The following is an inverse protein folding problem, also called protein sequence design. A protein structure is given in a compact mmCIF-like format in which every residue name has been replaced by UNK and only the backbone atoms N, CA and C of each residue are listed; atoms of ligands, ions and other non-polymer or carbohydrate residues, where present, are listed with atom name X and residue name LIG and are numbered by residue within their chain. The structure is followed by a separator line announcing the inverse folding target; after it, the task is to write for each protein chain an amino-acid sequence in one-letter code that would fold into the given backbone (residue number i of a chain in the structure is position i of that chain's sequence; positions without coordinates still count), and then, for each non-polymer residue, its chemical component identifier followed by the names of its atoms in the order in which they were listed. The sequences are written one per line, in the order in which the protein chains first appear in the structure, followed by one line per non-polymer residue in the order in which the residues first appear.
data_IF_766647901683
#
_entry.id   IF_766647901683
#
_cell.length_a   1.000
_cell.length_b   1.000
_cell.length_c   1.000
_cell.angle_alpha   90.00
_cell.angle_beta   90.00
_cell.angle_gamma   90.00
#
_symmetry.space_group_name_H-M   'P 1'
#
loop_
_entity.id
_entity.type
_entity.pdbx_description
1 polymer ?
#
# COMPACT_ATOMS: atom_id res chain seq x y z
N UNK A 1 12.80 -34.76 -11.66
CA UNK A 1 12.90 -32.91 -11.47
C UNK A 1 12.29 -32.56 -10.23
N UNK A 2 13.49 -31.95 -9.50
CA UNK A 2 13.33 -31.32 -8.31
C UNK A 2 12.40 -30.46 -8.72
N UNK A 3 11.90 -29.78 -7.53
CA UNK A 3 10.24 -28.94 -7.42
C UNK A 3 11.41 -27.73 -6.70
N UNK A 4 11.46 -26.94 -7.86
CA UNK A 4 12.36 -25.36 -7.12
C UNK A 4 11.33 -24.96 -6.77
N UNK A 5 10.30 -25.32 -5.79
CA UNK A 5 9.30 -24.44 -5.25
C UNK A 5 8.71 -24.77 -3.56
N UNK A 6 8.41 -24.23 -3.03
CA UNK A 6 7.60 -24.53 -2.04
C UNK A 6 6.02 -23.92 -1.71
N UNK A 7 4.97 -24.73 -0.70
CA UNK A 7 3.48 -24.30 -1.07
C UNK A 7 3.40 -23.85 0.44
N UNK A 8 3.10 -22.87 1.09
CA UNK A 8 3.29 -21.65 2.04
C UNK A 8 2.32 -21.51 2.29
N UNK A 9 0.93 -22.62 3.19
CA UNK A 9 -0.28 -21.98 3.93
C UNK A 9 -0.40 -20.59 4.46
N UNK A 10 -1.10 -19.39 3.75
CA UNK A 10 -1.18 -18.56 4.60
C UNK A 10 -3.03 -17.96 4.83
N UNK A 11 -3.27 -17.70 5.61
CA UNK A 11 -4.78 -17.15 6.50
C UNK A 11 -5.19 -16.08 6.45
N UNK A 12 -6.49 -15.51 5.87
CA UNK A 12 -6.85 -14.08 6.61
C UNK A 12 -8.17 -14.16 7.58
N UNK A 13 -8.19 -14.16 8.61
CA UNK A 13 -9.54 -14.12 8.90
C UNK A 13 -10.09 -13.07 9.64
N UNK A 14 -11.31 -12.58 9.04
CA UNK A 14 -11.98 -11.77 9.64
C UNK A 14 -13.65 -11.94 10.38
N UNK A 15 -13.52 -11.68 11.83
CA UNK A 15 -14.73 -11.79 12.33
C UNK A 15 -15.82 -11.10 12.25
N UNK A 16 -16.49 -11.18 11.10
CA UNK A 16 -17.38 -10.32 10.93
C UNK A 16 -18.78 -10.85 10.82
N UNK A 17 -19.81 -9.51 11.41
CA UNK A 17 -21.02 -10.11 11.47
C UNK A 17 -22.28 -10.21 10.17
N UNK A 18 -21.49 -9.54 9.21
CA UNK A 18 -22.73 -9.44 7.62
C UNK A 18 -21.42 -9.77 6.41
N UNK A 19 -22.23 -10.06 5.64
CA UNK A 19 -21.53 -10.23 4.39
C UNK A 19 -20.69 -9.28 3.73
N UNK A 20 -19.52 -9.29 2.69
CA UNK A 20 -18.94 -8.54 2.63
C UNK A 20 -19.02 -8.23 1.23
N UNK A 21 -18.96 -6.82 1.05
CA UNK A 21 -19.14 -6.64 -0.81
C UNK A 21 -18.60 -7.46 -1.88
N UNK A 22 -18.82 -7.77 -2.59
CA UNK A 22 -18.02 -8.56 -3.76
C UNK A 22 -16.94 -7.39 -4.07
N UNK A 23 -17.35 -6.31 -4.31
CA UNK A 23 -16.38 -5.15 -4.77
C UNK A 23 -14.79 -5.25 -3.52
N UNK A 24 -14.87 -5.13 -2.18
CA UNK A 24 -14.38 -5.34 -1.22
C UNK A 24 -13.45 -6.70 -0.97
N UNK A 25 -13.82 -7.54 -1.31
CA UNK A 25 -13.55 -8.66 -1.79
C UNK A 25 -12.34 -8.68 -2.64
N UNK A 26 -12.85 -8.18 -4.09
CA UNK A 26 -12.01 -8.32 -5.28
C UNK A 26 -10.85 -7.11 -4.49
N UNK A 27 -11.03 -6.22 -4.37
CA UNK A 27 -9.69 -4.95 -3.42
C UNK A 27 -8.97 -5.57 -3.06
N UNK A 28 -9.25 -6.09 -2.17
CA UNK A 28 -9.11 -7.01 -0.87
C UNK A 28 -7.94 -8.27 -1.09
N UNK A 29 -8.73 -9.04 -2.36
CA UNK A 29 -7.46 -9.90 -3.18
C UNK A 29 -6.62 -9.31 -3.24
N UNK A 30 -6.64 -8.60 -4.42
CA UNK A 30 -5.65 -7.61 -5.56
C UNK A 30 -4.84 -7.26 -4.13
N UNK A 31 -5.17 -6.39 -3.02
CA UNK A 31 -4.29 -5.77 -2.23
C UNK A 31 -3.80 -6.70 -1.78
N UNK A 32 -3.72 -8.35 -0.73
CA UNK A 32 -3.08 -9.27 -0.92
C UNK A 32 -1.95 -10.05 -1.61
N UNK A 33 -2.40 -9.97 -2.35
CA UNK A 33 -1.40 -10.16 -3.84
C UNK A 33 -0.25 -9.21 -3.61
N UNK A 34 -0.49 -8.13 -3.82
CA UNK A 34 0.41 -6.80 -3.92
C UNK A 34 1.42 -7.05 -2.95
N UNK A 35 0.62 -7.06 -1.64
CA UNK A 35 1.74 -7.07 -0.14
C UNK A 35 2.37 -8.24 -0.03
N UNK A 36 1.64 -9.47 -0.50
CA UNK A 36 2.16 -10.96 -0.31
C UNK A 36 3.64 -10.83 -1.50
N UNK A 37 3.65 -10.53 -2.69
CA UNK A 37 4.90 -9.97 -3.10
C UNK A 37 5.85 -9.52 -2.87
N UNK A 38 5.35 -8.03 -2.18
CA UNK A 38 6.37 -7.51 -1.53
C UNK A 38 7.35 -8.14 -0.48
N UNK A 39 6.34 -9.08 0.46
CA UNK A 39 7.29 -9.78 1.48
C UNK A 39 7.74 -10.96 0.84
N UNK A 40 7.52 -11.89 -0.06
CA UNK A 40 8.04 -12.81 -0.47
C UNK A 40 9.82 -12.10 -0.97
N UNK A 41 10.16 -10.82 -1.48
CA UNK A 41 10.96 -10.28 -1.36
C UNK A 41 11.64 -9.82 -0.16
N UNK A 42 11.03 -9.57 0.91
CA UNK A 42 11.61 -9.34 2.09
C UNK A 42 12.30 -10.97 2.81
N UNK A 43 11.52 -12.18 2.71
CA UNK A 43 11.49 -13.16 2.87
C UNK A 43 13.24 -13.53 2.27
N UNK A 44 13.22 -13.22 0.93
CA UNK A 44 14.46 -13.67 0.22
C UNK A 44 15.38 -12.86 0.36
N UNK A 45 15.68 -11.87 1.41
CA UNK A 45 16.47 -10.59 2.09
C UNK A 45 16.82 -11.16 3.19
N UNK A 46 15.83 -12.10 3.87
CA UNK A 46 16.00 -12.58 5.13
C UNK A 46 16.98 -13.91 5.03
N UNK A 47 16.91 -14.88 3.90
CA UNK A 47 17.50 -15.75 3.88
C UNK A 47 18.35 -15.87 2.59
N UNK A 48 18.51 -14.78 2.26
CA UNK A 48 20.15 -14.05 1.41
C UNK A 48 19.84 -15.41 0.34
N UNK A 49 19.12 -15.22 -0.27
CA UNK A 49 18.17 -16.42 -1.38
C UNK A 49 17.52 -15.32 -2.79
N UNK A 50 17.42 -16.00 -3.38
CA UNK A 50 16.14 -15.36 -4.89
C UNK A 50 15.01 -16.27 -4.63
N UNK A 51 13.93 -15.43 -4.62
CA UNK A 51 12.73 -16.05 -5.04
C UNK A 51 12.72 -14.90 -6.41
N UNK A 52 12.32 -16.37 -7.42
CA UNK A 52 12.00 -15.78 -9.13
C UNK A 52 10.87 -15.59 -9.04
N UNK A 53 9.50 -16.11 -8.54
CA UNK A 53 8.41 -15.74 -9.00
C UNK A 53 7.56 -16.30 -7.45
N UNK A 54 6.60 -15.47 -7.69
CA UNK A 54 5.66 -15.39 -6.10
C UNK A 54 4.02 -15.98 -6.90
N UNK A 55 3.20 -17.09 -6.51
CA UNK A 55 1.92 -17.32 -6.99
C UNK A 55 0.85 -17.43 -6.04
N UNK A 56 0.00 -17.01 -5.55
CA UNK A 56 -1.12 -16.91 -4.77
C UNK A 56 -2.58 -17.48 -5.24
N UNK A 57 -2.95 -18.95 -4.91
CA UNK A 57 -4.00 -19.78 -5.18
C UNK A 57 -4.74 -19.30 -3.91
N UNK A 58 -6.18 -18.89 -4.28
CA UNK A 58 -7.71 -18.90 -3.11
C UNK A 58 -7.24 -20.48 -3.36
N UNK A 59 -7.66 -20.81 -1.94
CA UNK A 59 -7.91 -22.52 -1.72
C UNK A 59 -9.27 -22.94 -1.52
N UNK A 60 -9.50 -21.57 -0.28
CA UNK A 60 -11.19 -21.96 0.22
C UNK A 60 -11.57 -20.25 0.72
N UNK A 61 -12.48 -20.48 0.75
CA UNK A 61 -13.75 -18.92 0.93
C UNK A 61 -14.65 -19.76 1.90
N UNK A 62 -14.78 -18.89 3.04
CA UNK A 62 -15.57 -19.71 3.80
C UNK A 62 -16.76 -18.49 4.47
N UNK A 63 -18.05 -19.09 4.44
CA UNK A 63 -18.72 -17.99 4.87
C UNK A 63 -19.56 -17.90 6.83
N UNK A 64 -19.80 -17.12 7.01
CA UNK A 64 -19.91 -16.74 8.43
C UNK A 64 -18.99 -15.62 8.88
N UNK A 65 -18.19 -16.32 8.79
CA UNK A 65 -16.88 -15.36 9.28
C UNK A 65 -16.01 -15.30 8.01
N UNK A 66 -15.76 -14.13 7.40
CA UNK A 66 -15.01 -14.06 6.17
C UNK A 66 -13.56 -14.41 6.33
N UNK A 67 -13.25 -16.14 6.37
CA UNK A 67 -11.95 -16.57 5.79
C UNK A 67 -10.91 -16.96 5.17
N UNK A 68 -10.41 -16.36 4.73
CA UNK A 68 -9.51 -16.78 3.11
C UNK A 68 -8.20 -17.80 4.13
N UNK A 69 -8.32 -18.58 2.98
CA UNK A 69 -7.73 -19.71 3.15
C UNK A 69 -6.52 -19.52 1.59
N UNK A 70 -5.38 -19.34 1.52
CA UNK A 70 -4.58 -19.11 0.50
C UNK A 70 -3.05 -20.20 0.36
N UNK A 71 -2.95 -20.40 -0.76
CA UNK A 71 -1.58 -21.03 -0.92
C UNK A 71 -0.71 -19.88 -1.34
N UNK A 72 0.57 -19.57 -1.08
CA UNK A 72 1.81 -19.14 -1.74
C UNK A 72 2.57 -19.87 -1.89
N UNK A 73 2.50 -19.83 -3.81
CA UNK A 73 3.88 -20.98 -4.68
C UNK A 73 5.03 -20.10 -3.98
N UNK A 74 6.20 -20.12 -3.90
CA UNK A 74 7.35 -19.40 -4.23
C UNK A 74 8.26 -20.22 -4.81
N UNK A 75 8.75 -19.44 -6.17
CA UNK A 75 9.53 -20.67 -6.86
C UNK A 75 11.00 -20.31 -6.54
N UNK A 76 12.03 -20.59 -6.69
CA UNK A 76 13.51 -20.77 -6.05
C UNK A 76 14.18 -20.34 -7.56
N UNK A 77 14.94 -19.24 -7.45
CA UNK A 77 15.85 -19.00 -9.05
C UNK A 77 16.55 -20.12 -9.28
N UNK A 78 17.29 -20.83 -8.33
CA UNK A 78 17.87 -22.06 -8.59
C UNK A 78 17.79 -23.26 -7.58
N UNK A 79 18.72 -24.25 -7.52
CA UNK A 79 19.07 -25.24 -6.72
C UNK A 79 20.00 -24.64 -4.81
N UNK A 80 20.32 -23.90 -5.91
CA UNK A 80 21.47 -23.27 -4.83
C UNK A 80 20.79 -22.31 -3.86
N UNK A 81 19.88 -21.40 -4.09
CA UNK A 81 18.40 -20.40 -3.72
C UNK A 81 17.78 -21.10 -3.23
N UNK A 82 17.44 -22.49 -2.77
CA UNK A 82 16.91 -23.38 -2.50
C UNK A 82 17.57 -24.45 -1.69
N UNK A 83 18.72 -24.51 -1.56
CA UNK A 83 19.18 -25.03 -0.26
C UNK A 83 19.90 -23.98 0.71
N UNK A 84 20.04 -22.54 0.43
CA UNK A 84 19.98 -20.93 1.33
C UNK A 84 18.77 -21.51 1.76
N UNK A 85 17.33 -21.46 1.53
CA UNK A 85 16.53 -21.16 2.35
C UNK A 85 16.10 -22.17 3.10
N UNK A 86 16.51 -23.85 3.13
CA UNK A 86 16.54 -24.77 3.81
C UNK A 86 17.46 -24.57 4.93
N UNK A 87 18.87 -23.96 4.82
CA UNK A 87 20.11 -23.82 5.70
C UNK A 87 19.66 -22.24 6.75
N UNK A 88 18.58 -21.47 5.68
CA UNK A 88 18.30 -20.17 6.59
C UNK A 88 16.72 -20.60 7.88
N UNK A 89 16.65 -21.87 7.51
CA UNK A 89 15.58 -22.65 8.37
C UNK A 89 16.00 -23.05 9.14
N UNK A 90 17.03 -23.64 9.35
CA UNK A 90 17.85 -24.43 10.31
C UNK A 90 16.91 -25.99 10.54
N UNK A 91 16.41 -25.94 11.72
CA UNK A 91 15.64 -26.97 12.40
C UNK A 91 14.36 -26.90 12.41
N UNK A 92 13.57 -25.72 11.56
CA UNK A 92 12.22 -25.54 11.67
C UNK A 92 12.26 -26.13 9.72
N UNK A 93 11.32 -26.16 9.98
CA UNK A 93 10.73 -26.56 8.33
C UNK A 93 10.59 -25.66 7.62
N UNK A 94 11.23 -25.71 6.39
CA UNK A 94 11.66 -24.57 5.30
C UNK A 94 10.07 -23.93 5.20
N UNK A 95 9.04 -24.67 4.57
CA UNK A 95 7.60 -23.90 4.82
C UNK A 95 7.16 -23.24 5.63
N UNK A 96 7.27 -24.00 6.84
CA UNK A 96 6.80 -23.45 8.52
C UNK A 96 7.84 -21.81 8.72
N UNK A 97 9.12 -21.95 8.55
CA UNK A 97 9.51 -20.69 8.38
C UNK A 97 9.82 -19.77 7.44
N UNK A 98 9.11 -20.06 5.99
CA UNK A 98 8.67 -18.53 5.32
C UNK A 98 7.33 -18.52 5.65
N UNK A 99 6.72 -19.21 6.62
CA UNK A 99 5.37 -19.02 6.37
C UNK A 99 5.27 -17.84 7.92
N UNK A 100 5.86 -17.96 8.63
CA UNK A 100 6.48 -17.08 9.73
C UNK A 100 7.06 -15.36 9.52
N UNK A 101 7.99 -15.17 8.36
CA UNK A 101 8.76 -14.75 7.85
C UNK A 101 7.91 -13.57 7.05
N UNK A 102 7.14 -14.79 6.14
CA UNK A 102 5.67 -13.36 5.38
C UNK A 102 4.51 -13.11 6.75
N UNK A 103 4.26 -13.55 7.09
CA UNK A 103 3.09 -13.30 8.54
C UNK A 103 3.95 -12.09 9.44
N UNK A 104 5.35 -11.85 9.94
CA UNK A 104 5.81 -10.55 10.16
C UNK A 104 6.32 -9.99 9.66
N UNK A 105 6.66 -9.78 8.35
CA UNK A 105 6.34 -9.01 6.83
C UNK A 105 4.98 -8.06 6.42
N UNK A 106 4.39 -9.33 6.64
CA UNK A 106 2.46 -8.68 6.58
C UNK A 106 2.35 -8.00 7.91
N UNK A 107 2.27 -8.37 8.97
CA UNK A 107 2.25 -7.60 9.86
C UNK A 107 2.89 -6.29 10.28
N UNK A 108 4.16 -6.59 10.30
CA UNK A 108 4.81 -5.05 10.28
C UNK A 108 4.02 -4.16 8.63
N UNK A 109 3.88 -4.65 7.99
CA UNK A 109 3.42 -3.57 6.67
C UNK A 109 1.74 -3.30 7.29
N UNK A 110 1.02 -4.41 7.85
CA UNK A 110 -0.38 -3.62 7.96
C UNK A 110 0.43 -2.62 9.36
N UNK A 111 0.73 -3.15 10.22
CA UNK A 111 1.10 -1.80 11.83
C UNK A 111 1.25 -0.52 10.97
N UNK A 112 2.53 -0.39 10.60
CA UNK A 112 2.92 0.66 9.98
C UNK A 112 2.02 1.46 9.25
N UNK A 113 1.91 0.85 8.05
CA UNK A 113 0.49 1.50 7.53
C UNK A 113 -0.99 2.10 7.91
N UNK A 114 -1.42 1.38 8.94
CA UNK A 114 -2.38 1.90 9.26
C UNK A 114 -1.98 3.14 10.70
N UNK A 115 -0.66 2.82 11.44
CA UNK A 115 -0.68 4.05 12.28
C UNK A 115 -0.07 5.03 11.31
N UNK A 116 0.53 5.31 10.26
CA UNK A 116 0.70 6.55 9.59
C UNK A 116 -0.81 7.07 9.17
N UNK A 117 -1.98 6.34 9.20
CA UNK A 117 -2.98 6.94 8.84
C UNK A 117 -4.01 7.54 9.75
N UNK A 118 -3.96 6.61 10.97
CA UNK A 118 -4.46 7.12 11.98
C UNK A 118 -4.09 8.64 12.76
N UNK A 119 -5.20 9.14 12.70
CA UNK A 119 -5.05 11.20 13.51
C UNK A 119 -3.87 10.71 14.79
N UNK A 120 -3.42 11.68 14.56
CA UNK A 120 -1.97 11.79 15.77
C UNK A 120 -3.36 12.33 16.63
N UNK A 121 -3.14 11.75 17.48
CA UNK A 121 -4.18 12.64 18.82
C UNK A 121 -3.09 13.33 19.53
N UNK A 122 -3.29 14.96 19.89
CA UNK A 122 -2.60 15.41 20.12
C UNK A 122 -2.16 15.12 21.30
N UNK A 123 -1.18 14.73 22.15
CA UNK A 123 -0.31 14.78 23.37
C UNK A 123 -0.90 13.72 24.46
N UNK A 124 -0.96 11.89 24.47
CA UNK A 124 -0.58 10.91 25.44
C UNK A 124 -0.22 9.97 24.87
N UNK A 125 0.46 9.04 25.22
CA UNK A 125 1.57 8.26 24.73
C UNK A 125 1.29 7.10 24.15
N UNK A 126 1.85 7.02 22.66
CA UNK A 126 1.85 6.43 21.23
C UNK A 126 2.79 5.33 21.75
N UNK A 127 2.95 5.16 22.62
CA UNK A 127 3.97 3.88 23.54
C UNK A 127 3.10 2.78 23.21
N UNK A 128 2.17 2.64 23.80
CA UNK A 128 1.47 1.17 23.83
C UNK A 128 1.51 0.69 22.67
N UNK A 129 0.61 1.25 21.69
CA UNK A 129 0.46 0.47 20.39
C UNK A 129 1.66 0.24 19.06
N UNK A 130 2.70 0.61 19.39
CA UNK A 130 4.04 0.28 18.64
C UNK A 130 4.75 -0.39 19.28
N UNK A 131 4.67 -0.82 20.74
CA UNK A 131 5.07 -1.61 21.73
C UNK A 131 4.63 -3.36 21.63
N UNK A 132 3.06 -3.30 21.75
CA UNK A 132 2.22 -4.33 21.68
C UNK A 132 2.28 -5.05 19.97
N UNK A 133 2.55 -4.19 18.86
CA UNK A 133 2.55 -5.30 17.95
C UNK A 133 4.03 -5.73 17.09
N UNK A 134 4.78 -4.51 17.49
CA UNK A 134 6.25 -4.90 17.26
C UNK A 134 6.85 -5.80 18.73
N UNK A 135 6.24 -6.53 19.49
CA UNK A 135 6.27 -7.16 20.33
C UNK A 135 5.75 -8.28 19.57
N UNK A 136 4.74 -8.55 19.03
CA UNK A 136 3.83 -10.13 18.52
C UNK A 136 4.89 -9.95 17.38
N UNK A 137 5.28 -9.18 16.26
CA UNK A 137 6.33 -9.63 15.23
C UNK A 137 7.43 -9.64 15.84
N UNK A 138 8.26 -9.57 16.99
CA UNK A 138 9.76 -9.52 17.21
C UNK A 138 9.25 -11.29 18.35
N UNK A 139 8.16 -11.44 18.68
CA UNK A 139 7.83 -12.58 20.00
C UNK A 139 7.76 -13.92 18.67
N UNK A 140 6.97 -13.71 17.47
CA UNK A 140 6.65 -14.49 16.35
C UNK A 140 8.46 -15.21 15.26
N UNK A 141 9.51 -14.29 15.29
CA UNK A 141 10.39 -14.07 15.10
C UNK A 141 11.22 -14.97 15.62
N UNK A 142 11.15 -14.70 17.17
CA UNK A 142 12.07 -15.18 18.14
C UNK A 142 11.40 -16.94 18.12
N UNK A 143 10.59 -17.30 17.84
CA UNK A 143 9.92 -18.38 17.99
C UNK A 143 10.41 -19.33 17.39
N UNK A 144 10.75 -19.14 15.46
CA UNK A 144 11.69 -19.70 14.97
C UNK A 144 13.41 -19.21 14.73
N UNK A 145 13.66 -18.95 16.06
CA UNK A 145 15.24 -18.83 15.97
C UNK A 145 15.83 -17.60 15.27
N UNK A 146 14.89 -16.62 14.84
CA UNK A 146 15.66 -15.66 14.01
C UNK A 146 16.53 -14.51 14.98
N UNK A 147 17.49 -14.01 14.25
CA UNK A 147 18.43 -12.72 14.85
C UNK A 147 17.66 -11.81 15.00
N UNK A 148 18.04 -11.21 15.90
CA UNK A 148 17.72 -9.97 15.72
C UNK A 148 18.26 -8.85 14.49
N UNK A 149 19.07 -9.20 14.14
CA UNK A 149 18.95 -8.05 12.67
C UNK A 149 18.52 -9.12 11.88
N UNK A 150 18.07 -10.15 11.67
CA UNK A 150 17.12 -10.89 10.37
C UNK A 150 15.41 -9.87 10.85
N UNK A 151 14.71 -10.18 11.85
CA UNK A 151 13.68 -9.18 12.32
C UNK A 151 13.99 -7.51 12.24
N UNK A 152 15.14 -7.47 12.21
CA UNK A 152 14.61 -5.57 12.75
C UNK A 152 15.10 -5.05 10.90
N UNK A 153 15.58 -5.90 9.96
CA UNK A 153 15.77 -6.16 8.65
C UNK A 153 13.88 -6.22 8.02
N UNK A 154 12.79 -7.15 8.69
CA UNK A 154 12.11 -7.15 8.69
C UNK A 154 10.78 -5.69 8.68
N UNK A 155 11.40 -5.29 9.92
CA UNK A 155 10.99 -4.05 10.55
C UNK A 155 11.35 -2.83 10.03
N UNK A 156 12.19 -2.56 9.34
CA UNK A 156 12.75 -1.79 8.73
C UNK A 156 11.98 -1.69 7.40
N UNK A 157 12.00 -2.35 6.54
CA UNK A 157 11.40 -2.94 5.52
C UNK A 157 10.54 -2.40 4.98
N UNK A 158 9.98 -2.38 6.66
CA UNK A 158 7.61 -1.76 6.61
C UNK A 158 7.77 -0.39 7.10
N UNK A 159 8.68 0.34 7.57
CA UNK A 159 8.66 1.16 8.52
C UNK A 159 8.26 2.40 7.69
N UNK A 160 8.38 2.66 6.27
CA UNK A 160 8.39 3.54 5.83
C UNK A 160 7.33 3.32 4.28
N UNK A 161 5.58 3.02 4.80
CA UNK A 161 4.70 2.86 3.74
C UNK A 161 4.77 3.93 3.02
N UNK A 162 4.51 3.93 1.67
CA UNK A 162 4.39 4.91 0.79
C UNK A 162 2.69 5.04 -0.05
N UNK A 163 2.30 6.13 -0.45
CA UNK A 163 0.72 6.29 -0.42
C UNK A 163 0.23 4.76 -0.91
N UNK A 164 0.81 4.01 -2.28
CA UNK A 164 0.67 2.58 -2.89
C UNK A 164 0.61 1.94 -1.62
N UNK A 165 1.41 1.50 -0.68
CA UNK A 165 1.25 1.01 0.68
C UNK A 165 -0.02 1.21 1.50
N UNK A 166 0.12 2.34 1.61
CA UNK A 166 -1.30 2.60 2.44
C UNK A 166 -2.62 2.68 1.92
N UNK A 167 -2.70 2.22 0.84
CA UNK A 167 -3.57 2.17 -0.17
C UNK A 167 -4.41 0.53 -0.01
N UNK A 168 -2.74 -0.09 -0.11
CA UNK A 168 -3.10 -1.72 0.05
C UNK A 168 -3.35 -1.95 1.70
N UNK A 169 -3.01 -0.97 2.18
CA UNK A 169 -3.51 -1.33 3.60
C UNK A 169 -5.08 -1.65 3.66
N UNK A 170 -5.65 -0.30 3.37
CA UNK A 170 -6.83 -0.06 3.42
C UNK A 170 -7.82 -0.97 2.76
N UNK A 171 -7.62 -1.22 1.47
CA UNK A 171 -7.99 -2.07 0.67
C UNK A 171 -8.05 -3.37 1.27
N UNK A 172 -7.72 -3.99 1.97
CA UNK A 172 -6.94 -5.37 3.19
C UNK A 172 -8.05 -5.07 4.40
N UNK A 173 -8.30 -4.09 4.78
CA UNK A 173 -8.99 -3.79 5.74
C UNK A 173 -10.44 -3.25 5.68
N UNK A 174 -11.34 -2.79 4.38
CA UNK A 174 -12.54 -2.39 4.16
C UNK A 174 -13.23 -3.99 4.31
N UNK A 175 -12.99 -5.23 4.34
CA UNK A 175 -14.06 -6.07 4.37
C UNK A 175 -14.39 -5.96 6.09
N UNK A 176 -13.24 -5.69 6.63
CA UNK A 176 -13.46 -5.83 8.35
C UNK A 176 -14.21 -4.29 8.63
N UNK A 177 -13.73 -3.30 7.80
CA UNK A 177 -14.75 -1.86 8.70
C UNK A 177 -15.77 -2.01 7.82
N UNK A 178 -16.64 -2.27 6.40
CA UNK A 178 -17.62 -2.84 5.77
C UNK A 178 -18.30 -3.97 6.86
N UNK A 179 -17.51 -4.73 6.78
CA UNK A 179 -18.47 -6.00 7.47
C UNK A 179 -18.76 -6.17 8.93
N UNK A 180 -18.58 -4.92 9.44
CA UNK A 180 -18.84 -5.03 10.99
C UNK A 180 -18.01 -5.87 11.69
N UNK A 181 -16.32 -6.36 11.64
CA UNK A 181 -15.57 -7.14 12.15
C UNK A 181 -15.20 -6.36 13.68
N UNK A 182 -15.37 -7.66 14.58
CA UNK A 182 -14.74 -7.46 15.78
C UNK A 182 -12.85 -7.73 15.82
N UNK A 183 -12.32 -8.05 14.88
CA UNK A 183 -10.67 -8.49 14.62
C UNK A 183 -10.40 -8.77 13.10
N UNK A 184 -9.24 -8.69 13.16
CA UNK A 184 -8.87 -9.55 11.59
C UNK A 184 -7.28 -10.00 12.17
N UNK A 185 -7.10 -11.51 12.17
CA UNK A 185 -6.44 -12.08 12.01
C UNK A 185 -5.61 -12.50 10.71
N UNK A 186 -3.90 -12.42 11.31
CA UNK A 186 -3.04 -12.34 9.90
C UNK A 186 -2.52 -13.80 10.25
N UNK A 187 -2.43 -14.95 9.01
CA UNK A 187 -1.76 -15.91 8.76
C UNK A 187 -1.79 -16.46 10.10
N UNK A 188 -3.44 -16.79 10.82
CA UNK A 188 -3.84 -17.58 11.80
C UNK A 188 -2.75 -17.36 13.03
N UNK A 189 -2.51 -16.48 13.47
CA UNK A 189 -1.33 -16.17 14.60
C UNK A 189 -2.21 -14.63 15.83
N UNK A 190 -2.34 -15.47 16.98
CA UNK A 190 -3.00 -14.34 17.60
C UNK A 190 -2.04 -13.19 17.93
N UNK A 191 -0.91 -13.32 18.28
CA UNK A 191 0.19 -12.61 17.81
C UNK A 191 0.03 -11.18 17.08
N UNK A 192 -0.72 -11.43 15.98
CA UNK A 192 -1.13 -10.33 15.23
C UNK A 192 -2.09 -10.37 14.39
N UNK A 193 -2.81 -10.18 15.39
CA UNK A 193 -4.17 -9.79 15.60
C UNK A 193 -4.65 -7.74 15.41
N UNK A 194 -5.45 -7.78 14.68
CA UNK A 194 -5.61 -6.19 14.58
C UNK A 194 -7.11 -5.82 15.27
N UNK A 195 -7.20 -5.55 16.15
CA UNK A 195 -8.55 -5.20 16.83
C UNK A 195 -9.51 -4.26 16.34
N UNK A 196 -10.97 -3.89 16.36
CA UNK A 196 -11.58 -3.26 15.86
C UNK A 196 -11.61 -1.75 15.92
N UNK A 197 -10.87 -1.27 17.29
CA UNK A 197 -10.48 0.27 17.31
C UNK A 197 -9.47 0.23 16.00
N UNK A 198 -8.87 -0.32 15.66
CA UNK A 198 -7.55 0.38 15.02
C UNK A 198 -8.08 0.14 13.60
N UNK A 199 -9.00 -0.47 12.95
CA UNK A 199 -9.62 -0.18 11.84
C UNK A 199 -11.17 0.34 11.38
N UNK A 200 -11.81 1.03 12.92
CA UNK A 200 -12.87 1.65 12.51
C UNK A 200 -12.32 3.32 12.27
N UNK A 201 -11.65 3.41 13.11
CA UNK A 201 -10.76 4.80 12.83
C UNK A 201 -10.12 4.94 11.40
N UNK A 202 -9.76 4.38 10.82
CA UNK A 202 -9.01 4.16 9.69
C UNK A 202 -9.66 5.63 8.78
N UNK A 203 -9.12 5.98 7.65
CA UNK A 203 -9.99 6.63 6.95
C UNK A 203 -10.45 6.31 5.74
N UNK A 204 -11.64 6.41 4.72
CA UNK A 204 -12.37 5.74 3.90
C UNK A 204 -11.35 5.41 2.71
N UNK A 205 -10.25 6.96 2.83
CA UNK A 205 -9.50 7.44 1.73
C UNK A 205 -7.97 7.26 2.18
N UNK A 206 -6.52 7.20 1.48
CA UNK A 206 -5.71 7.43 2.42
C UNK A 206 -5.75 9.09 2.42
N UNK A 207 -5.38 9.32 3.02
CA UNK A 207 -4.92 11.03 3.90
C UNK A 207 -4.06 10.99 2.63
N UNK A 208 -4.33 12.60 2.16
CA UNK A 208 -3.37 13.56 1.56
C UNK A 208 -1.86 13.89 2.75
N UNK A 209 -1.26 12.69 3.22
CA UNK A 209 -0.29 13.13 4.26
C UNK A 209 0.43 14.04 3.92
N UNK A 210 0.88 14.20 2.99
CA UNK A 210 1.54 15.36 2.66
C UNK A 210 0.80 16.81 2.89
N UNK A 211 1.46 17.20 4.07
CA UNK A 211 1.28 18.46 4.09
C UNK A 211 2.23 19.33 3.48
N UNK A 212 2.79 19.23 2.53
CA UNK A 212 3.78 19.06 1.78
C UNK A 212 3.38 19.28 0.56
N UNK A 213 1.76 19.42 0.12
CA UNK A 213 0.76 19.53 -1.08
C UNK A 213 -0.25 20.68 -0.53
N UNK A 214 -0.22 21.25 -1.71
CA UNK A 214 -1.37 22.41 -1.38
C UNK A 214 -1.88 22.84 -2.77
N UNK A 215 -3.68 23.23 -2.56
CA UNK A 215 -3.97 24.05 -3.69
C UNK A 215 -4.13 25.35 -3.85
N UNK A 216 -3.99 25.82 -4.48
CA UNK A 216 -4.16 27.44 -4.72
C UNK A 216 -5.64 27.32 -5.90
N UNK A 217 -6.17 28.39 -6.16
CA UNK A 217 -7.40 28.41 -6.96
C UNK A 217 -6.56 29.92 -7.18
N UNK A 218 -6.52 30.11 -8.74
CA UNK A 218 -6.89 30.98 -9.61
C UNK A 218 -7.87 31.08 -10.53
N UNK A 219 -7.86 32.46 -10.70
CA UNK A 219 -9.36 32.99 -11.52
C UNK A 219 -9.12 33.80 -12.55
N UNK A 220 -9.28 33.23 -13.70
CA UNK A 220 -9.16 34.18 -15.61
C UNK A 220 -8.02 34.10 -15.36
N UNK A 221 -6.66 33.09 -15.36
CA UNK A 221 -5.38 33.35 -15.52
C UNK A 221 -5.21 32.99 -16.94
N UNK A 222 -3.95 33.57 -17.22
CA UNK A 222 -3.76 32.94 -18.79
C UNK A 222 -2.53 31.77 -18.83
N UNK A 223 -3.30 30.51 -19.81
CA UNK A 223 -2.64 29.45 -19.52
C UNK A 223 -2.35 28.86 -21.02
N UNK A 224 -0.86 28.71 -20.83
CA UNK A 224 -0.02 28.01 -22.27
C UNK A 224 -0.44 26.46 -22.37
N UNK A 225 -1.10 26.28 -23.57
CA UNK A 225 -1.21 24.40 -23.67
C UNK A 225 0.05 24.36 -24.67
N UNK A 226 0.80 23.19 -24.19
CA UNK A 226 1.62 22.37 -24.69
C UNK A 226 1.13 20.99 -25.44
N UNK A 227 0.83 20.18 -24.92
CA UNK A 227 0.16 19.20 -25.15
C UNK A 227 -1.30 19.07 -24.97
N UNK A 228 -2.04 18.43 -25.76
CA UNK A 228 -3.90 17.93 -25.75
C UNK A 228 -4.14 17.38 -26.27
N UNK A 229 -5.03 16.25 -25.91
CA UNK A 229 -5.70 15.24 -25.97
C UNK A 229 -7.53 15.79 -26.19
N UNK A 230 -8.01 15.36 -27.60
CA UNK A 230 -9.30 15.42 -27.84
C UNK A 230 -10.08 14.94 -27.31
N UNK A 231 -10.00 13.32 -26.79
CA UNK A 231 -10.90 12.25 -26.09
C UNK A 231 -10.88 12.37 -24.65
N UNK A 232 -9.89 12.92 -23.91
CA UNK A 232 -9.20 12.71 -22.44
C UNK A 232 -9.47 13.96 -22.05
N UNK A 233 -10.03 14.25 -20.57
CA UNK A 233 -9.53 14.98 -19.69
C UNK A 233 -8.52 14.66 -18.60
N UNK A 234 -8.02 14.02 -18.46
CA UNK A 234 -7.10 13.47 -17.47
C UNK A 234 -5.49 13.02 -17.91
N UNK A 235 -5.63 12.98 -19.13
CA UNK A 235 -4.26 12.18 -19.78
C UNK A 235 -4.08 12.97 -20.80
N UNK A 236 -2.73 13.37 -21.31
CA UNK A 236 -2.53 14.26 -22.88
C UNK A 236 -1.92 15.26 -22.64
N UNK A 237 -2.49 16.03 -21.50
CA UNK A 237 -2.76 17.37 -21.40
C UNK A 237 -1.38 17.80 -20.53
N UNK A 238 -0.80 18.86 -21.23
CA UNK A 238 0.65 19.80 -20.23
C UNK A 238 0.62 21.06 -21.19
N UNK A 239 1.15 22.00 -19.99
CA UNK A 239 1.10 23.35 -20.01
C UNK A 239 2.20 24.35 -18.98
N UNK A 240 2.55 25.48 -19.43
CA UNK A 240 2.54 26.52 -18.49
C UNK A 240 1.74 27.59 -18.26
N UNK A 241 2.14 27.57 -16.56
CA UNK A 241 0.88 29.71 -16.59
C UNK A 241 2.31 30.30 -16.01
N UNK A 242 2.35 31.00 -17.24
CA UNK A 242 3.41 32.36 -16.74
C UNK A 242 3.73 33.28 -16.20
N UNK A 243 2.79 34.00 -15.29
CA UNK A 243 2.47 34.34 -14.41
C UNK A 243 2.69 33.44 -13.10
N UNK A 244 3.46 32.22 -12.72
CA UNK A 244 3.17 31.33 -11.71
C UNK A 244 3.91 30.82 -12.17
N UNK A 245 4.58 29.96 -13.01
CA UNK A 245 5.71 29.17 -13.34
C UNK A 245 6.19 28.81 -14.73
N UNK A 246 7.27 28.93 -15.11
CA UNK A 246 7.95 28.69 -16.95
C UNK A 246 7.67 27.38 -16.67
N UNK A 247 8.07 26.33 -15.84
CA UNK A 247 8.35 24.48 -16.02
C UNK A 247 7.22 24.06 -16.23
N UNK A 248 7.28 23.04 -17.48
CA UNK A 248 5.64 22.40 -17.86
C UNK A 248 5.86 21.78 -17.11
N UNK A 249 4.32 21.49 -16.57
CA UNK A 249 3.26 20.63 -15.36
C UNK A 249 2.35 19.84 -16.27
N UNK A 250 1.80 19.17 -15.86
CA UNK A 250 0.59 18.50 -16.01
C UNK A 250 -0.63 19.61 -15.96
N UNK A 251 -1.09 18.84 -17.30
CA UNK A 251 -2.85 19.80 -17.13
C UNK A 251 -3.90 18.69 -16.69
N UNK A 252 -4.87 19.02 -16.10
CA UNK A 252 -6.24 17.85 -15.86
C UNK A 252 -7.59 18.62 -16.47
N UNK A 253 -8.64 18.14 -16.95
CA UNK A 253 -9.95 19.17 -17.15
C UNK A 253 -10.54 18.38 -16.09
N UNK A 254 -11.26 19.63 -15.36
CA UNK A 254 -12.63 19.33 -14.84
C UNK A 254 -13.29 18.86 -15.84
N UNK A 255 -14.56 18.13 -14.92
CA UNK A 255 -15.38 16.81 -15.69
C UNK A 255 -16.65 18.12 -16.78
N UNK A 256 -16.78 19.37 -15.98
CA UNK A 256 -17.42 20.37 -16.67
C UNK A 256 -16.75 20.82 -18.15
N UNK A 257 -15.35 20.68 -18.49
CA UNK A 257 -14.48 21.39 -19.40
C UNK A 257 -14.66 20.55 -20.60
N UNK A 258 -15.54 20.55 -21.70
CA UNK A 258 -15.34 19.85 -22.57
C UNK A 258 -13.84 19.67 -23.51
N UNK A 259 -13.10 18.37 -23.78
CA UNK A 259 -11.69 18.41 -24.01
C UNK A 259 -11.56 18.87 -25.69
N UNK A 260 -12.70 19.09 -26.47
CA UNK A 260 -12.73 19.17 -27.81
C UNK A 260 -12.67 21.15 -27.59
N UNK A 261 -12.99 21.70 -26.70
CA UNK A 261 -13.15 23.30 -26.95
C UNK A 261 -11.50 23.72 -26.84
N UNK A 262 -11.11 22.93 -25.79
CA UNK A 262 -9.43 23.14 -25.73
C UNK A 262 -8.45 22.61 -26.83
N UNK A 263 -8.78 21.59 -26.97
CA UNK A 263 -7.78 20.84 -27.96
C UNK A 263 -7.32 21.53 -29.53
N UNK A 264 -6.08 21.87 -29.51
CA UNK A 264 -5.36 22.72 -30.50
C UNK A 264 -5.31 24.20 -30.15
N UNK A 265 -6.34 24.89 -28.82
CA UNK A 265 -5.69 26.02 -28.03
C UNK A 265 -4.25 25.96 -27.93
N UNK A 266 -3.69 26.96 -28.20
CA UNK A 266 -1.97 27.42 -27.76
C UNK A 266 -2.03 28.17 -26.25
N UNK A 267 -3.27 28.89 -25.96
CA UNK A 267 -3.18 29.84 -25.31
C UNK A 267 -4.58 30.28 -24.71
N UNK A 268 -5.25 30.01 -23.32
CA UNK A 268 -6.24 30.84 -23.35
C UNK A 268 -6.25 30.95 -21.94
N UNK A 269 -7.66 31.55 -21.26
CA UNK A 269 -8.14 32.15 -20.05
C UNK A 269 -9.22 31.21 -19.42
N UNK A 270 -8.50 30.64 -18.07
CA UNK A 270 -9.08 29.42 -16.86
C UNK A 270 -9.21 30.18 -16.11
N UNK A 271 -10.11 29.52 -15.24
CA UNK A 271 -10.41 29.53 -13.76
C UNK A 271 -9.37 27.90 -13.36
N UNK A 272 -8.39 28.05 -12.43
CA UNK A 272 -7.65 27.15 -12.49
C UNK A 272 -7.32 26.53 -10.70
N UNK A 273 -7.06 25.21 -10.57
CA UNK A 273 -6.32 25.30 -9.57
C UNK A 273 -5.28 24.36 -9.61
N UNK A 274 -3.80 24.97 -9.02
CA UNK A 274 -2.67 24.74 -9.17
C UNK A 274 -2.13 23.93 -7.59
N UNK A 275 -2.08 22.67 -8.17
CA UNK A 275 -1.64 21.49 -7.18
C UNK A 275 0.10 22.13 -6.90
N UNK A 276 0.70 22.38 -5.68
CA UNK A 276 2.03 22.09 -5.84
C UNK A 276 2.25 21.68 -4.79
N UNK A 277 3.40 21.11 -4.73
CA UNK A 277 4.49 19.89 -3.93
C UNK A 277 5.51 21.04 -2.92
N UNK A 278 6.03 20.82 -1.67
CA UNK A 278 6.89 21.29 -0.98
C UNK A 278 8.16 20.43 -1.26
N UNK A 279 8.94 20.90 -2.14
CA UNK A 279 10.42 20.66 -2.24
C UNK A 279 11.42 20.50 -1.21
N UNK A 280 11.66 19.92 -0.16
CA UNK A 280 12.42 19.80 0.96
C UNK A 280 13.44 20.15 0.80
N UNK A 281 14.41 19.83 -0.51
CA UNK A 281 15.94 20.27 -1.01
C UNK A 281 16.12 21.43 -1.26
N UNK A 282 14.98 22.18 -2.04
CA UNK A 282 14.88 23.35 -2.48
C UNK A 282 13.93 24.59 -0.90
N UNK A 283 13.46 24.12 -0.11
CA UNK A 283 12.67 24.35 0.22
C UNK A 283 11.40 25.37 0.09
N UNK A 284 11.04 25.23 -1.19
CA UNK A 284 9.86 25.60 -1.73
C UNK A 284 8.80 24.98 -2.16
N UNK A 285 7.51 25.64 -2.28
CA UNK A 285 6.39 24.66 -3.27
C UNK A 285 6.66 24.74 -4.77
N UNK A 286 6.50 23.58 -5.32
CA UNK A 286 6.80 23.29 -6.88
C UNK A 286 5.19 22.69 -7.19
N UNK A 287 4.41 23.42 -8.39
CA UNK A 287 3.69 22.78 -9.14
C UNK A 287 3.54 21.86 -9.87
N UNK A 288 3.23 20.93 -9.71
CA UNK A 288 3.57 19.43 -10.34
C UNK A 288 2.08 19.12 -11.27
N UNK A 289 0.72 19.71 -11.07
CA UNK A 289 -0.32 19.45 -11.93
C UNK A 289 -0.95 20.92 -11.67
N UNK A 290 -1.86 21.59 -12.88
CA UNK A 290 -3.05 22.10 -12.23
C UNK A 290 -4.34 21.43 -13.39
N UNK A 291 -5.38 21.45 -12.23
CA UNK A 291 -6.75 21.50 -12.73
C UNK A 291 -7.16 22.82 -13.68
N UNK A 292 -7.41 22.24 -14.97
CA UNK A 292 -8.56 23.73 -15.11
C UNK A 292 -10.12 23.53 -14.91
N UNK A 293 -10.35 24.03 -14.38
CA UNK A 293 -11.91 24.14 -13.96
C UNK A 293 -12.93 24.50 -14.55
N UNK A 294 -12.97 25.89 -15.47
CA UNK A 294 -13.59 26.61 -16.53
C UNK A 294 -12.49 27.57 -17.40
N UNK A 295 -12.93 27.60 -18.85
CA UNK A 295 -12.49 28.29 -19.39
C UNK A 295 -13.26 29.36 -20.01
N UNK A 296 -12.73 30.99 -19.86
CA UNK A 296 -13.47 32.13 -20.34
C UNK A 296 -13.87 31.93 -21.86
#
# INVERSE_FOLDING_TARGET
MVKNYVDVPFEMYYDTKDGIPIEDAIEQLKALNKIIGKQAAIVSSVANASIEKTEIFVNELIEGSWQEKLCIRLFFKSEEDYEKFKNAAGNVEMKDWIKVVLAMGFGAFMFYSIQQMLPKKDEKPQVNIEINNNNGVVSLGKSIELTDEQINKVLEKNSKPNKADKQAALDVMNPAKNGGATKVKIAGYDQLTIPQSDFESLPDEVPNQDGNEREINYSNTDIYIYASDRDKSTVGWAGIVPDLFESRVKFELADEVNPNTLHGQRKVKADIIVHEKYNTAQKEYKPFKVTILKVA
#
